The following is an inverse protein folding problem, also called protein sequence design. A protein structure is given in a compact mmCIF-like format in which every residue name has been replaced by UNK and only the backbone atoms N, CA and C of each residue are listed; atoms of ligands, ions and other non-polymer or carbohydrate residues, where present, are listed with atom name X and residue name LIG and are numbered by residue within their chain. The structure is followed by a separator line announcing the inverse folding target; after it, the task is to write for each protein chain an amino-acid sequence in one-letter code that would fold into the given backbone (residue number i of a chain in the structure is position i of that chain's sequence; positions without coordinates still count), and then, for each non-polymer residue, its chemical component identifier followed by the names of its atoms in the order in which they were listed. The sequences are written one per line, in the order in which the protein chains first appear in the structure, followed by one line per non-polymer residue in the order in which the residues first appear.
data_IF_891552540111
#
_entry.id   IF_891552540111
#
_cell.length_a   1.000
_cell.length_b   1.000
_cell.length_c   1.000
_cell.angle_alpha   90.00
_cell.angle_beta   90.00
_cell.angle_gamma   90.00
#
_symmetry.space_group_name_H-M   'P 1'
#
loop_
_entity.id
_entity.type
_entity.pdbx_description
1 polymer ?
#
# COMPACT_ATOMS: atom_id res chain seq x y z
N UNK A 1 33.71 -22.79 -50.58
CA UNK A 1 34.23 -22.18 -49.17
C UNK A 1 34.64 -21.08 -50.03
N UNK A 2 34.05 -19.95 -50.15
CA UNK A 2 34.73 -18.87 -50.85
C UNK A 2 35.10 -18.19 -49.56
N UNK A 3 36.41 -17.32 -49.33
CA UNK A 3 37.01 -16.67 -47.88
C UNK A 3 35.88 -15.56 -47.92
N UNK A 4 35.35 -15.42 -46.89
CA UNK A 4 35.04 -14.16 -46.52
C UNK A 4 35.70 -13.17 -46.29
N UNK A 5 35.48 -11.93 -46.72
CA UNK A 5 36.69 -11.31 -46.73
C UNK A 5 36.82 -10.43 -45.09
N UNK A 6 36.00 -10.65 -44.19
CA UNK A 6 36.13 -10.23 -42.76
C UNK A 6 37.02 -11.18 -42.00
N UNK A 7 37.33 -12.20 -42.20
CA UNK A 7 38.19 -13.04 -41.51
C UNK A 7 39.59 -12.87 -41.37
N UNK A 8 40.23 -11.74 -42.14
CA UNK A 8 41.26 -11.13 -42.48
C UNK A 8 40.96 -9.68 -41.26
N UNK A 9 39.83 -9.56 -40.93
CA UNK A 9 40.22 -8.43 -39.90
C UNK A 9 40.60 -9.05 -38.50
N UNK A 10 40.86 -10.23 -37.96
CA UNK A 10 40.66 -10.68 -36.87
C UNK A 10 42.35 -11.18 -37.00
N UNK A 11 43.30 -10.58 -35.92
CA UNK A 11 44.28 -11.09 -35.65
C UNK A 11 44.95 -12.50 -35.53
N UNK A 12 45.15 -13.57 -36.13
CA UNK A 12 45.72 -15.18 -36.24
C UNK A 12 45.19 -15.22 -34.73
N UNK A 13 43.95 -16.11 -34.62
CA UNK A 13 44.06 -16.56 -32.82
C UNK A 13 45.02 -17.11 -32.69
N UNK A 14 45.87 -16.73 -31.50
CA UNK A 14 46.86 -17.74 -31.05
C UNK A 14 46.38 -19.38 -30.61
N UNK A 15 47.21 -20.32 -30.77
CA UNK A 15 46.43 -21.90 -30.38
C UNK A 15 46.25 -21.78 -28.85
N UNK A 16 46.89 -20.61 -28.33
CA UNK A 16 46.50 -20.54 -26.60
C UNK A 16 45.05 -20.32 -26.39
N UNK A 17 44.34 -19.58 -27.18
CA UNK A 17 43.01 -19.01 -27.17
C UNK A 17 42.05 -20.07 -27.05
N UNK A 18 42.59 -21.77 -27.34
CA UNK A 18 41.50 -22.45 -26.94
C UNK A 18 41.38 -23.68 -25.60
N UNK A 19 40.39 -23.34 -25.08
CA UNK A 19 40.45 -24.46 -23.40
C UNK A 19 41.66 -26.14 -23.63
N UNK A 20 43.02 -26.08 -23.14
CA UNK A 20 43.67 -27.41 -22.76
C UNK A 20 43.10 -28.15 -22.65
N UNK A 21 42.78 -29.50 -23.96
CA UNK A 21 42.74 -30.57 -23.86
C UNK A 21 42.72 -31.35 -22.27
N UNK A 22 43.17 -30.97 -21.22
CA UNK A 22 43.24 -31.28 -19.91
C UNK A 22 42.32 -30.28 -19.24
N UNK A 23 41.44 -31.24 -18.03
CA UNK A 23 40.66 -30.00 -17.16
C UNK A 23 41.54 -29.77 -15.73
N UNK A 24 42.55 -29.92 -15.73
CA UNK A 24 43.39 -30.27 -14.56
C UNK A 24 44.36 -29.36 -15.13
N UNK A 25 44.76 -27.87 -14.30
CA UNK A 25 45.18 -26.92 -15.10
C UNK A 25 46.16 -26.14 -14.06
N UNK A 26 47.33 -25.73 -14.03
CA UNK A 26 48.21 -24.59 -13.22
C UNK A 26 47.33 -23.91 -12.32
N UNK A 27 47.49 -23.68 -10.87
CA UNK A 27 46.46 -23.07 -10.23
C UNK A 27 46.87 -21.70 -9.63
N UNK A 28 48.00 -21.35 -10.27
CA UNK A 28 48.68 -20.05 -10.38
C UNK A 28 48.03 -18.50 -10.49
N UNK A 29 48.08 -17.82 -9.90
CA UNK A 29 46.86 -16.65 -10.11
C UNK A 29 47.60 -16.02 -11.01
N UNK A 30 49.11 -16.00 -11.37
CA UNK A 30 49.33 -15.14 -12.93
C UNK A 30 48.92 -15.24 -14.20
N UNK A 31 48.64 -17.21 -13.99
CA UNK A 31 48.64 -17.97 -14.81
C UNK A 31 46.51 -17.57 -15.03
N UNK A 32 46.24 -18.11 -14.22
CA UNK A 32 44.63 -17.46 -14.31
C UNK A 32 44.09 -16.19 -14.80
N UNK A 33 44.77 -14.98 -14.37
CA UNK A 33 44.69 -13.92 -14.86
C UNK A 33 45.19 -14.05 -16.15
N UNK A 34 45.74 -14.54 -16.69
CA UNK A 34 46.30 -14.55 -18.38
C UNK A 34 45.12 -15.41 -19.41
N UNK A 35 44.87 -16.05 -18.55
CA UNK A 35 43.75 -16.92 -18.92
C UNK A 35 42.34 -16.36 -19.11
N UNK A 36 42.32 -15.67 -17.40
CA UNK A 36 40.97 -15.13 -17.98
C UNK A 36 40.84 -14.01 -18.98
N UNK A 37 41.92 -13.42 -19.50
CA UNK A 37 42.28 -12.00 -20.18
C UNK A 37 42.23 -12.86 -21.31
N UNK A 38 42.93 -13.92 -21.62
CA UNK A 38 42.81 -14.62 -23.09
C UNK A 38 41.07 -15.44 -23.65
N UNK A 39 40.70 -15.66 -22.68
CA UNK A 39 39.28 -16.13 -22.51
C UNK A 39 37.59 -14.74 -22.98
N UNK A 40 38.79 -14.24 -22.35
CA UNK A 40 37.56 -12.14 -22.47
C UNK A 40 37.94 -11.87 -24.16
N UNK A 41 39.14 -11.63 -24.30
CA UNK A 41 39.26 -11.76 -25.34
C UNK A 41 38.83 -12.30 -26.72
N UNK A 42 38.90 -14.44 -26.40
CA UNK A 42 37.96 -14.99 -27.65
C UNK A 42 36.64 -14.88 -27.40
N UNK A 43 36.02 -14.58 -26.11
CA UNK A 43 34.47 -14.11 -26.27
C UNK A 43 34.34 -13.57 -27.17
N UNK A 44 34.70 -12.28 -27.05
CA UNK A 44 34.68 -10.55 -27.60
C UNK A 44 34.47 -10.86 -29.01
N UNK A 45 35.78 -11.79 -29.52
CA UNK A 45 36.06 -11.88 -30.50
C UNK A 45 34.36 -12.90 -31.46
N UNK A 46 34.00 -13.72 -30.75
CA UNK A 46 32.96 -14.53 -30.70
C UNK A 46 32.16 -14.16 -31.35
N UNK A 47 31.37 -12.86 -30.06
CA UNK A 47 30.32 -11.85 -29.85
C UNK A 47 30.78 -11.26 -31.29
N UNK A 48 31.57 -10.33 -31.78
CA UNK A 48 31.57 -9.65 -32.87
C UNK A 48 31.66 -10.04 -33.97
N UNK A 49 32.11 -11.58 -34.14
CA UNK A 49 31.91 -12.29 -35.64
C UNK A 49 30.21 -12.97 -35.72
N UNK A 50 29.63 -13.43 -34.64
CA UNK A 50 28.28 -13.41 -34.51
C UNK A 50 27.43 -12.30 -35.02
N UNK A 51 28.00 -11.27 -34.45
CA UNK A 51 27.17 -9.91 -34.71
C UNK A 51 26.83 -9.27 -35.95
N UNK A 52 28.06 -9.95 -36.68
CA UNK A 52 28.01 -9.73 -38.06
C UNK A 52 27.70 -10.85 -39.07
N UNK A 53 27.10 -11.98 -38.57
CA UNK A 53 26.61 -13.30 -39.18
C UNK A 53 25.20 -13.09 -38.96
N UNK A 54 24.84 -12.68 -38.07
CA UNK A 54 23.66 -12.26 -37.33
C UNK A 54 23.00 -10.72 -38.77
N UNK A 55 24.03 -10.10 -38.96
CA UNK A 55 23.58 -8.87 -39.49
C UNK A 55 23.47 -9.22 -41.14
N UNK A 56 24.00 -10.40 -41.57
CA UNK A 56 24.25 -11.34 -42.62
C UNK A 56 22.95 -11.77 -43.06
N UNK A 57 22.34 -12.57 -41.51
CA UNK A 57 20.87 -13.48 -42.08
C UNK A 57 19.84 -12.63 -41.76
N UNK A 58 19.80 -11.23 -41.70
CA UNK A 58 18.60 -10.46 -41.00
C UNK A 58 18.12 -11.07 -39.51
N UNK A 59 19.13 -11.64 -38.64
CA UNK A 59 18.94 -12.64 -37.69
C UNK A 59 19.12 -11.46 -36.22
N UNK A 60 18.53 -11.09 -35.38
CA UNK A 60 18.72 -10.16 -33.93
C UNK A 60 19.02 -11.15 -32.98
N UNK A 61 19.82 -12.52 -32.65
CA UNK A 61 19.78 -13.38 -31.59
C UNK A 61 20.65 -14.29 -31.96
N UNK A 62 21.29 -14.24 -30.16
CA UNK A 62 22.83 -14.62 -29.86
C UNK A 62 22.32 -16.40 -30.27
N UNK A 63 22.99 -17.09 -30.23
CA UNK A 63 23.39 -18.86 -30.39
C UNK A 63 23.62 -19.11 -29.07
N UNK A 64 22.34 -19.88 -29.13
CA UNK A 64 22.22 -20.86 -27.46
C UNK A 64 22.79 -21.11 -26.72
N UNK A 65 24.13 -21.60 -27.19
CA UNK A 65 25.00 -22.19 -26.63
C UNK A 65 26.26 -20.66 -26.27
N UNK A 66 26.02 -19.76 -26.70
CA UNK A 66 26.95 -18.66 -26.23
C UNK A 66 26.14 -18.24 -25.10
N UNK A 67 24.85 -18.18 -25.13
CA UNK A 67 23.73 -17.90 -24.09
C UNK A 67 23.79 -18.76 -22.87
N UNK A 68 23.90 -19.96 -22.70
CA UNK A 68 23.84 -20.77 -21.87
C UNK A 68 25.32 -20.99 -21.12
N UNK A 69 26.02 -20.56 -21.67
CA UNK A 69 28.06 -20.34 -21.46
C UNK A 69 27.90 -19.52 -20.43
N UNK A 70 27.86 -18.03 -21.00
CA UNK A 70 27.69 -16.62 -20.24
C UNK A 70 26.32 -16.97 -18.99
N UNK A 71 25.61 -17.71 -18.73
CA UNK A 71 24.50 -17.65 -18.09
C UNK A 71 23.57 -16.31 -17.81
N UNK A 72 22.82 -16.19 -19.14
CA UNK A 72 22.68 -15.25 -19.70
C UNK A 72 20.82 -15.04 -19.13
N UNK A 73 20.53 -16.48 -18.78
CA UNK A 73 19.26 -17.21 -18.05
C UNK A 73 19.84 -16.46 -16.50
N UNK A 74 20.51 -16.06 -15.96
CA UNK A 74 20.46 -15.20 -14.72
C UNK A 74 20.48 -14.16 -14.47
N UNK A 75 20.67 -13.13 -15.74
CA UNK A 75 20.50 -11.57 -15.55
C UNK A 75 20.92 -10.91 -16.58
N UNK A 76 19.90 -11.41 -18.07
CA UNK A 76 20.05 -10.99 -19.41
C UNK A 76 18.48 -10.91 -19.39
N UNK A 77 17.77 -9.56 -19.91
CA UNK A 77 16.32 -9.83 -19.91
C UNK A 77 15.91 -10.80 -20.81
N UNK A 78 15.85 -11.14 -22.08
CA UNK A 78 15.78 -11.81 -22.77
C UNK A 78 15.86 -13.69 -22.39
N UNK A 79 17.05 -14.03 -21.79
CA UNK A 79 17.87 -14.74 -21.47
C UNK A 79 16.79 -15.53 -20.35
N UNK A 80 16.29 -14.31 -19.16
CA UNK A 80 15.58 -14.50 -18.23
C UNK A 80 14.16 -15.00 -18.48
N UNK A 81 13.53 -14.13 -19.33
CA UNK A 81 11.89 -14.54 -20.09
C UNK A 81 12.01 -15.63 -20.49
N UNK A 82 13.05 -16.18 -21.66
CA UNK A 82 13.17 -17.02 -22.31
C UNK A 82 12.83 -18.53 -21.18
N UNK A 83 13.61 -18.31 -20.20
CA UNK A 83 13.95 -19.60 -19.24
C UNK A 83 12.38 -19.82 -18.47
N UNK A 84 11.64 -18.50 -18.18
CA UNK A 84 10.50 -18.38 -17.67
C UNK A 84 9.38 -18.93 -18.46
N UNK A 85 9.78 -18.73 -20.00
CA UNK A 85 8.99 -19.15 -21.19
C UNK A 85 8.65 -20.58 -20.94
N UNK A 86 10.12 -21.70 -20.93
CA UNK A 86 10.39 -22.80 -20.51
C UNK A 86 9.66 -23.44 -19.68
N UNK A 87 10.01 -22.71 -18.34
CA UNK A 87 9.27 -22.90 -16.70
C UNK A 87 7.91 -23.21 -16.87
N UNK A 88 7.05 -21.63 -17.69
CA UNK A 88 5.99 -22.37 -17.73
C UNK A 88 5.21 -22.97 -18.41
N UNK A 89 5.83 -23.56 -19.62
CA UNK A 89 5.49 -24.23 -20.77
C UNK A 89 5.32 -25.55 -19.85
N UNK A 90 6.38 -26.00 -18.93
CA UNK A 90 6.19 -27.41 -18.52
C UNK A 90 5.57 -27.61 -17.41
N UNK A 91 4.91 -26.29 -16.95
CA UNK A 91 4.15 -26.46 -15.61
C UNK A 91 2.62 -25.41 -15.75
N UNK A 92 1.99 -25.85 -17.32
CA UNK A 92 0.35 -25.36 -17.51
C UNK A 92 -0.07 -26.26 -16.79
N UNK A 93 0.05 -27.68 -17.20
CA UNK A 93 -1.19 -28.69 -17.05
C UNK A 93 -1.29 -28.60 -15.27
N UNK A 94 -0.48 -28.11 -14.62
CA UNK A 94 -1.22 -28.20 -13.08
C UNK A 94 -1.65 -27.21 -12.08
N UNK A 95 -1.31 -25.57 -13.17
CA UNK A 95 -2.14 -24.30 -12.32
C UNK A 95 -3.59 -24.41 -12.18
N UNK A 96 -4.64 -25.44 -12.78
CA UNK A 96 -5.82 -25.09 -13.34
C UNK A 96 -7.12 -25.16 -12.24
N UNK A 97 -6.46 -25.87 -11.13
CA UNK A 97 -7.19 -26.50 -9.84
C UNK A 97 -6.98 -25.41 -8.73
N UNK A 98 -8.47 -25.29 -7.72
CA UNK A 98 -8.76 -24.23 -7.05
C UNK A 98 -7.34 -24.93 -5.57
N UNK A 99 -6.38 -25.63 -5.83
CA UNK A 99 -5.57 -26.08 -4.39
C UNK A 99 -4.23 -25.89 -4.89
N UNK A 100 -3.82 -25.44 -5.69
CA UNK A 100 -2.35 -24.93 -6.16
C UNK A 100 -2.22 -24.09 -5.54
N UNK A 101 -0.52 -24.74 -5.49
CA UNK A 101 0.42 -23.53 -4.88
C UNK A 101 0.45 -22.28 -5.69
N UNK A 102 1.17 -21.67 -4.80
CA UNK A 102 0.67 -20.05 -5.80
C UNK A 102 2.06 -20.31 -6.61
N UNK A 103 2.48 -19.33 -7.69
CA UNK A 103 3.00 -19.47 -8.99
C UNK A 103 4.73 -18.95 -8.25
N UNK A 104 5.54 -18.77 -8.67
CA UNK A 104 6.71 -17.62 -7.95
C UNK A 104 7.15 -17.31 -8.85
N UNK A 105 7.62 -16.34 -9.21
CA UNK A 105 8.37 -15.08 -9.84
C UNK A 105 9.25 -14.98 -8.64
N UNK A 106 10.74 -14.49 -9.30
CA UNK A 106 11.19 -13.64 -8.43
C UNK A 106 11.32 -12.30 -9.53
N UNK A 107 11.94 -11.20 -8.49
CA UNK A 107 11.72 -9.91 -8.69
C UNK A 107 12.50 -9.96 -10.57
N UNK A 108 13.45 -10.34 -10.16
CA UNK A 108 14.33 -10.37 -11.85
C UNK A 108 14.13 -10.76 -12.94
N UNK A 109 13.19 -11.86 -12.95
CA UNK A 109 12.13 -12.38 -13.83
C UNK A 109 11.29 -11.34 -13.84
N UNK A 110 10.53 -10.46 -13.33
CA UNK A 110 8.95 -9.71 -12.87
C UNK A 110 9.75 -8.74 -14.11
N UNK A 111 10.96 -7.93 -13.60
CA UNK A 111 11.74 -6.91 -14.40
C UNK A 111 11.70 -7.40 -15.54
N UNK A 112 12.69 -8.47 -15.77
CA UNK A 112 12.98 -8.44 -16.91
C UNK A 112 11.51 -9.29 -18.18
N UNK A 113 10.40 -9.32 -17.66
CA UNK A 113 9.21 -9.40 -18.37
C UNK A 113 9.13 -8.02 -18.35
N UNK A 114 8.96 -7.15 -17.67
CA UNK A 114 8.50 -5.59 -17.61
C UNK A 114 9.52 -5.09 -18.77
N UNK A 115 10.72 -5.09 -18.66
CA UNK A 115 11.64 -4.66 -19.88
C UNK A 115 11.19 -5.06 -21.19
N UNK A 116 11.13 -6.45 -21.18
CA UNK A 116 11.12 -7.41 -22.41
C UNK A 116 9.34 -6.83 -23.62
N UNK A 117 8.55 -6.27 -22.47
CA UNK A 117 7.67 -5.87 -23.02
C UNK A 117 7.45 -4.13 -23.53
N UNK A 118 8.82 -3.56 -22.64
CA UNK A 118 8.65 -2.06 -22.99
C UNK A 118 9.66 -1.86 -24.21
N UNK A 119 10.13 -3.38 -25.21
CA UNK A 119 10.87 -2.90 -26.23
C UNK A 119 9.90 -3.05 -27.64
N UNK A 120 10.14 -2.51 -28.14
CA UNK A 120 9.47 -2.64 -30.06
C UNK A 120 10.20 -3.51 -30.38
N UNK A 121 10.04 -4.58 -30.31
CA UNK A 121 10.36 -6.09 -30.48
C UNK A 121 9.43 -7.26 -30.34
N UNK A 122 9.45 -7.90 -31.37
CA UNK A 122 8.10 -8.98 -31.58
C UNK A 122 8.26 -9.90 -30.71
N UNK A 123 7.39 -10.41 -30.41
CA UNK A 123 6.52 -10.84 -28.95
C UNK A 123 7.38 -12.68 -29.42
N UNK A 124 7.71 -12.77 -30.30
CA UNK A 124 8.38 -14.16 -30.83
C UNK A 124 9.35 -13.62 -31.81
N UNK A 125 10.43 -14.89 -31.85
CA UNK A 125 11.32 -14.55 -33.00
C UNK A 125 11.33 -15.89 -33.89
N UNK A 126 11.50 -15.64 -35.09
CA UNK A 126 10.88 -16.15 -36.26
C UNK A 126 11.58 -17.81 -36.20
N UNK A 127 12.55 -17.95 -35.59
CA UNK A 127 13.30 -19.42 -35.29
C UNK A 127 13.03 -19.62 -34.27
N UNK A 128 12.58 -18.87 -33.33
CA UNK A 128 12.37 -19.79 -32.14
C UNK A 128 10.66 -20.39 -32.15
N UNK A 129 10.66 -21.39 -30.63
CA UNK A 129 9.75 -22.49 -30.59
C UNK A 129 8.20 -21.68 -30.01
N UNK A 130 7.52 -22.08 -30.96
CA UNK A 130 5.93 -20.91 -30.44
C UNK A 130 5.85 -21.19 -29.05
N UNK A 131 5.95 -22.25 -28.04
CA UNK A 131 6.10 -22.02 -26.47
C UNK A 131 6.55 -21.37 -25.58
N UNK A 132 7.72 -20.49 -26.57
CA UNK A 132 8.56 -19.66 -26.10
C UNK A 132 8.19 -17.90 -25.90
N UNK A 133 6.60 -17.88 -27.15
CA UNK A 133 6.33 -16.85 -26.99
C UNK A 133 5.82 -16.04 -26.10
N UNK A 134 6.45 -14.67 -25.29
CA UNK A 134 6.20 -13.74 -24.42
C UNK A 134 4.53 -13.48 -24.26
N UNK A 135 3.87 -13.68 -25.39
CA UNK A 135 2.40 -13.41 -25.60
C UNK A 135 1.73 -14.98 -24.38
N UNK A 136 2.61 -15.97 -24.73
CA UNK A 136 1.57 -17.01 -24.03
C UNK A 136 2.02 -17.03 -22.26
N UNK A 137 3.36 -15.95 -21.82
CA UNK A 137 3.61 -15.91 -20.74
C UNK A 137 3.17 -15.39 -20.15
N UNK A 138 2.39 -14.02 -20.71
CA UNK A 138 1.25 -12.90 -20.68
C UNK A 138 0.14 -13.26 -20.30
N UNK A 139 -0.24 -14.62 -21.32
CA UNK A 139 -1.98 -14.87 -21.21
C UNK A 139 -1.82 -16.11 -20.14
N UNK A 140 -0.73 -17.12 -19.66
CA UNK A 140 -0.71 -17.80 -18.41
C UNK A 140 -1.16 -16.47 -17.18
N UNK A 141 -0.27 -15.80 -16.76
CA UNK A 141 -0.24 -15.07 -16.40
C UNK A 141 -1.37 -13.83 -15.39
N UNK A 142 -2.35 -13.58 -16.92
CA UNK A 142 -3.57 -13.17 -16.73
C UNK A 142 -4.46 -14.32 -15.92
N UNK A 143 -4.01 -15.77 -16.43
CA UNK A 143 -5.42 -16.70 -15.92
C UNK A 143 -5.04 -16.68 -14.49
N UNK A 144 -3.71 -16.27 -13.87
CA UNK A 144 -3.25 -16.65 -12.54
C UNK A 144 -4.25 -16.38 -11.31
N UNK A 145 -4.58 -17.71 -10.51
CA UNK A 145 -5.72 -17.40 -9.26
C UNK A 145 -4.57 -17.01 -8.14
N UNK A 146 -3.33 -17.13 -8.37
CA UNK A 146 -2.40 -16.84 -6.93
C UNK A 146 -1.22 -16.64 -7.59
N UNK A 147 -0.26 -15.76 -7.56
CA UNK A 147 0.94 -15.46 -7.35
C UNK A 147 1.61 -15.33 -6.57
N UNK A 148 2.77 -15.74 -6.55
CA UNK A 148 4.14 -15.23 -5.47
C UNK A 148 5.06 -14.33 -6.58
N UNK A 149 5.92 -13.32 -5.77
CA UNK A 149 6.99 -13.06 -6.18
C UNK A 149 8.34 -12.97 -4.56
N UNK A 150 9.31 -13.35 -5.38
CA UNK A 150 10.28 -13.67 -4.26
C UNK A 150 11.53 -12.31 -4.33
N UNK A 151 12.38 -11.42 -3.52
CA UNK A 151 13.74 -11.33 -3.30
C UNK A 151 13.62 -10.13 -4.08
N UNK A 152 13.42 -8.82 -3.71
CA UNK A 152 13.52 -7.40 -4.26
C UNK A 152 15.24 -6.88 -3.94
N UNK A 153 15.40 -6.65 -5.05
CA UNK A 153 16.23 -5.16 -5.41
C UNK A 153 15.58 -4.16 -5.67
N UNK A 154 15.73 -2.98 -4.80
CA UNK A 154 14.44 -2.00 -5.40
C UNK A 154 14.18 -1.64 -6.82
N UNK A 155 14.98 -1.40 -7.51
CA UNK A 155 15.17 -1.05 -8.87
C UNK A 155 13.39 -1.50 -9.96
N UNK A 156 13.00 -2.60 -9.80
CA UNK A 156 11.87 -3.23 -10.28
C UNK A 156 10.40 -2.92 -10.33
N UNK A 157 10.02 -2.54 -8.78
CA UNK A 157 8.69 -2.32 -8.88
C UNK A 157 7.87 -0.93 -9.48
N UNK A 158 9.05 0.14 -9.18
CA UNK A 158 8.30 1.04 -10.43
C UNK A 158 7.96 0.81 -11.75
N UNK A 159 8.65 -0.63 -12.36
CA UNK A 159 8.34 -1.12 -13.52
C UNK A 159 7.26 -1.60 -13.70
N UNK A 160 6.88 -3.28 -12.70
CA UNK A 160 5.86 -3.82 -12.56
C UNK A 160 4.24 -3.23 -13.39
N UNK A 161 4.68 -2.21 -13.02
CA UNK A 161 3.51 -1.21 -13.26
C UNK A 161 2.88 -0.76 -14.70
N UNK A 162 3.99 -0.96 -15.60
CA UNK A 162 3.29 -0.29 -16.80
C UNK A 162 3.40 -1.30 -17.79
N UNK A 163 2.23 -1.15 -17.70
CA UNK A 163 1.90 -2.20 -19.24
C UNK A 163 1.72 -3.80 -19.15
N UNK A 164 2.10 -4.07 -17.94
CA UNK A 164 1.75 -6.12 -17.86
C UNK A 164 -0.20 -6.08 -17.84
N UNK A 165 -0.62 -6.50 -18.71
CA UNK A 165 -2.18 -5.87 -18.90
C UNK A 165 -2.85 -7.60 -18.23
N UNK A 166 -2.03 -8.57 -17.44
CA UNK A 166 -2.15 -9.30 -16.66
C UNK A 166 -1.35 -10.04 -15.60
N UNK A 167 -1.25 -9.40 -14.63
CA UNK A 167 -1.01 -10.53 -13.27
C UNK A 167 -2.33 -10.18 -12.23
N UNK A 168 -2.58 -11.59 -11.95
CA UNK A 168 -3.47 -12.06 -10.97
C UNK A 168 -2.57 -12.76 -9.99
N UNK A 169 -2.24 -11.90 -9.18
CA UNK A 169 -1.74 -12.76 -7.36
C UNK A 169 -0.73 -12.47 -6.85
N UNK A 170 0.14 -11.19 -7.54
CA UNK A 170 1.43 -10.77 -6.76
C UNK A 170 1.80 -11.40 -5.42
N UNK A 171 2.26 -12.09 -4.37
CA UNK A 171 3.14 -11.87 -3.45
C UNK A 171 4.34 -11.22 -4.15
N UNK A 172 5.05 -10.91 -2.59
CA UNK A 172 6.44 -10.68 -3.25
C UNK A 172 7.49 -10.94 -1.73
N UNK A 173 8.40 -11.24 -1.60
CA UNK A 173 9.38 -11.58 -0.75
C UNK A 173 11.14 -11.17 -0.59
N UNK A 174 11.00 -10.26 0.00
CA UNK A 174 12.37 -9.90 0.74
C UNK A 174 13.84 -8.87 0.48
N UNK A 175 14.03 -8.24 0.81
CA UNK A 175 15.15 -7.35 0.38
C UNK A 175 15.58 -5.76 1.09
N UNK A 176 16.96 -5.69 1.64
CA UNK A 176 17.16 -5.19 2.19
C UNK A 176 17.26 -3.80 1.72
N UNK A 177 16.51 -2.50 1.77
CA UNK A 177 16.14 -1.29 0.72
C UNK A 177 16.04 0.01 1.09
N UNK A 178 16.81 1.16 0.67
CA UNK A 178 16.58 2.61 1.80
C UNK A 178 15.86 3.34 0.06
N UNK A 179 14.99 3.78 0.96
CA UNK A 179 13.98 5.03 0.54
C UNK A 179 13.97 5.61 -0.93
N UNK A 180 13.00 5.08 -1.60
CA UNK A 180 12.10 6.17 -2.42
C UNK A 180 11.06 5.34 -2.79
N UNK A 181 9.80 6.55 -3.25
CA UNK A 181 8.40 6.12 -3.08
C UNK A 181 8.23 5.86 -5.10
N UNK A 182 7.72 5.32 -5.83
CA UNK A 182 6.20 5.16 -6.36
C UNK A 182 6.44 4.40 -7.23
N UNK A 183 4.74 3.54 -7.60
CA UNK A 183 4.73 2.62 -8.35
C UNK A 183 3.39 2.75 -9.21
N UNK A 184 3.24 3.21 -10.50
CA UNK A 184 2.06 3.44 -11.31
C UNK A 184 1.01 1.93 -12.03
N UNK A 185 0.47 1.10 -11.01
CA UNK A 185 -0.64 0.06 -11.62
C UNK A 185 -1.74 0.86 -12.34
N UNK A 186 -1.42 1.39 -13.36
CA UNK A 186 -2.77 1.78 -14.77
C UNK A 186 -3.00 0.59 -15.63
N UNK A 187 -4.32 0.07 -15.92
CA UNK A 187 -4.48 -0.70 -16.65
C UNK A 187 -4.95 -2.26 -16.50
N UNK A 188 -5.09 -2.51 -15.36
CA UNK A 188 -5.55 -3.61 -15.12
C UNK A 188 -7.09 -4.59 -15.28
N UNK A 189 -7.64 -5.60 -15.95
CA UNK A 189 -8.42 -5.94 -16.02
C UNK A 189 -8.44 -7.89 -15.64
N UNK A 190 -8.76 -7.67 -13.92
CA UNK A 190 -8.02 -8.85 -13.16
C UNK A 190 -9.03 -9.55 -12.31
N UNK A 191 -9.14 -10.94 -12.48
CA UNK A 191 -9.46 -12.35 -11.60
C UNK A 191 -8.67 -11.89 -10.75
N UNK A 192 -8.36 -11.00 -10.26
CA UNK A 192 -6.74 -11.20 -8.54
C UNK A 192 -7.71 -11.50 -7.55
N UNK A 193 -7.24 -12.27 -7.13
CA UNK A 193 -8.25 -12.51 -5.37
C UNK A 193 -7.38 -12.62 -4.41
N UNK A 194 -5.86 -13.11 -4.22
CA UNK A 194 -4.80 -13.27 -3.24
C UNK A 194 -3.25 -12.60 -3.09
N UNK A 195 -3.09 -11.45 -2.60
CA UNK A 195 -1.89 -10.82 -2.69
C UNK A 195 -0.95 -11.17 -1.58
N UNK A 196 0.14 -11.23 -1.78
CA UNK A 196 1.10 -11.53 -0.62
C UNK A 196 2.57 -10.94 -0.51
N UNK A 197 2.46 -10.06 -0.63
CA UNK A 197 4.28 -9.25 -0.44
C UNK A 197 4.58 -8.79 0.89
N UNK A 198 5.04 -10.06 1.71
CA UNK A 198 5.33 -10.48 2.97
C UNK A 198 6.86 -9.93 2.21
N UNK A 199 7.75 -9.68 3.75
CA UNK A 199 9.08 -9.54 3.81
C UNK A 199 9.51 -8.33 2.72
N UNK A 200 8.83 -7.82 2.18
CA UNK A 200 9.17 -6.61 1.29
C UNK A 200 9.87 -5.35 1.17
N UNK A 201 10.10 -5.13 2.79
CA UNK A 201 10.76 -4.08 3.20
C UNK A 201 9.60 -2.48 2.43
N UNK A 202 8.75 -2.81 2.25
CA UNK A 202 7.74 -1.60 2.28
C UNK A 202 7.20 -0.98 2.99
N UNK A 203 7.37 0.36 2.66
CA UNK A 203 6.48 1.30 3.50
C UNK A 203 5.26 1.68 3.58
N UNK A 204 4.99 1.96 2.03
CA UNK A 204 3.67 2.59 1.87
C UNK A 204 3.18 0.86 0.21
N UNK A 205 1.80 1.15 0.78
CA UNK A 205 1.24 0.26 -0.83
C UNK A 205 0.67 2.08 -1.64
N UNK A 206 0.42 1.60 -3.14
CA UNK A 206 -0.49 2.39 -4.21
C UNK A 206 -0.62 1.56 -5.16
N UNK A 207 -2.10 2.11 -5.60
CA UNK A 207 -2.47 1.64 -7.09
C UNK A 207 -3.09 0.12 -6.94
N UNK A 208 -3.51 -0.27 -5.76
CA UNK A 208 -3.89 -1.67 -5.41
C UNK A 208 -5.80 -1.44 -5.64
N UNK A 209 -6.03 0.06 -5.83
CA UNK A 209 -7.15 0.21 -6.03
C UNK A 209 -8.12 -0.35 -7.62
N UNK A 210 -6.84 -0.59 -8.55
CA UNK A 210 -7.29 -1.12 -9.76
C UNK A 210 -7.68 -2.51 -9.79
N UNK A 211 -7.81 -3.12 -8.65
CA UNK A 211 -7.71 -4.60 -8.22
C UNK A 211 -9.18 -5.05 -7.78
N UNK A 212 -10.31 -4.77 -8.69
CA UNK A 212 -11.80 -5.08 -8.32
C UNK A 212 -11.84 -5.98 -7.47
N UNK A 213 -10.85 -7.45 -7.56
CA UNK A 213 -11.76 -8.99 -7.50
C UNK A 213 -10.49 -8.88 -6.45
N UNK A 214 -9.50 -8.43 -5.80
CA UNK A 214 -8.66 -8.60 -4.62
C UNK A 214 -9.22 -9.06 -3.30
N UNK A 215 -9.48 -10.15 -2.96
CA UNK A 215 -10.00 -10.00 -1.92
C UNK A 215 -9.15 -10.66 -0.41
N UNK A 216 -7.99 -10.89 -0.82
CA UNK A 216 -7.16 -11.29 0.33
C UNK A 216 -5.13 -10.58 -0.17
N UNK A 217 -5.11 -10.00 0.94
CA UNK A 217 -3.56 -9.29 1.44
C UNK A 217 -2.86 -9.63 2.25
N UNK A 218 -1.67 -9.74 1.79
CA UNK A 218 0.00 -10.41 2.84
C UNK A 218 0.70 -9.26 3.12
N UNK A 219 1.05 -8.31 3.93
CA UNK A 219 1.43 -7.26 3.73
C UNK A 219 2.78 -7.75 5.11
N UNK A 220 3.13 -8.94 5.20
CA UNK A 220 3.56 -9.22 6.55
C UNK A 220 5.17 -8.88 6.49
N UNK A 221 5.73 -8.63 7.86
CA UNK A 221 7.29 -8.43 7.41
C UNK A 221 7.91 -7.21 6.67
N UNK A 222 6.79 -6.13 6.83
CA UNK A 222 7.60 -4.83 5.95
C UNK A 222 7.63 -4.10 6.88
N UNK A 223 8.02 -2.58 6.18
CA UNK A 223 8.26 -1.10 7.30
C UNK A 223 6.97 -0.93 7.25
N UNK A 224 6.26 -0.89 7.20
CA UNK A 224 5.23 0.08 6.98
C UNK A 224 4.47 0.89 7.98
N UNK A 225 4.91 1.62 8.41
CA UNK A 225 4.58 2.66 9.51
C UNK A 225 3.55 3.59 9.47
N UNK A 226 2.42 4.05 8.05
CA UNK A 226 1.88 5.04 7.98
C UNK A 226 1.31 4.33 7.08
N UNK A 227 -0.90 3.69 7.33
CA UNK A 227 -1.49 3.62 6.85
C UNK A 227 -2.66 4.30 6.01
N UNK A 228 -2.50 5.91 6.21
CA UNK A 228 -3.07 7.28 5.88
C UNK A 228 -3.54 6.63 4.74
N UNK A 229 -5.06 6.74 4.43
CA UNK A 229 -5.34 6.78 2.73
C UNK A 229 -5.42 5.72 2.39
N UNK A 230 -5.23 4.54 3.08
CA UNK A 230 -5.19 3.02 2.32
C UNK A 230 -6.49 2.83 2.30
N UNK A 231 -7.59 3.31 2.74
CA UNK A 231 -9.16 3.15 2.60
C UNK A 231 -9.10 3.79 1.10
N UNK A 232 -8.62 4.51 0.14
CA UNK A 232 -8.75 5.32 -0.98
C UNK A 232 -7.62 3.96 -2.11
N UNK A 233 -6.78 3.60 -1.35
CA UNK A 233 -5.59 2.73 -1.97
C UNK A 233 -6.48 1.34 -2.29
N UNK A 234 -6.80 0.69 -1.27
CA UNK A 234 -7.32 -0.85 -1.42
C UNK A 234 -8.56 -1.01 -1.52
N UNK A 235 -8.90 -1.70 -2.41
CA UNK A 235 -10.39 -1.86 -3.02
C UNK A 235 -11.37 -2.89 -2.12
N UNK A 236 -11.86 -4.11 -2.50
CA UNK A 236 -12.76 -4.65 -1.70
C UNK A 236 -11.83 -5.79 -1.23
N UNK A 237 -10.76 -5.36 -0.36
CA UNK A 237 -9.97 -6.58 0.43
C UNK A 237 -10.79 -7.31 1.60
N UNK A 238 -11.09 -8.33 1.90
CA UNK A 238 -11.77 -9.06 3.31
C UNK A 238 -10.66 -9.34 4.02
N UNK A 239 -9.32 -10.10 3.70
CA UNK A 239 -8.65 -10.44 4.52
C UNK A 239 -6.99 -9.55 4.12
N UNK A 240 -6.87 -9.04 5.39
CA UNK A 240 -5.39 -8.13 5.43
C UNK A 240 -4.52 -8.91 6.50
N UNK A 241 -3.29 -8.65 6.07
CA UNK A 241 -2.47 -9.13 7.02
C UNK A 241 -1.48 -8.28 7.29
N UNK A 242 -0.58 -7.54 8.10
CA UNK A 242 -0.08 -6.33 8.43
C UNK A 242 0.94 -7.41 9.56
N UNK A 243 1.20 -8.48 9.89
CA UNK A 243 2.34 -9.15 11.33
C UNK A 243 3.18 -8.61 10.77
N UNK A 244 4.35 -7.98 12.33
CA UNK A 244 5.37 -7.76 11.57
C UNK A 244 5.59 -6.51 10.81
N UNK A 245 5.16 -5.65 11.00
CA UNK A 245 5.32 -3.99 10.71
C UNK A 245 5.86 -2.66 11.75
N UNK A 246 5.32 -1.65 11.47
CA UNK A 246 5.72 -0.32 12.08
C UNK A 246 4.73 0.42 12.29
N UNK A 247 3.41 -0.05 11.89
CA UNK A 247 2.14 0.89 12.00
C UNK A 247 1.75 0.70 13.69
N UNK A 248 1.61 2.62 13.31
CA UNK A 248 1.51 3.00 14.71
C UNK A 248 -0.30 3.46 14.99
N UNK A 249 -0.97 3.80 13.83
CA UNK A 249 -2.40 3.66 13.85
C UNK A 249 -3.52 2.79 12.22
N UNK A 250 -4.27 2.85 12.92
CA UNK A 250 -5.29 2.05 12.24
C UNK A 250 -6.57 2.91 11.29
N UNK A 251 -6.32 4.28 11.55
CA UNK A 251 -7.19 5.20 11.07
C UNK A 251 -7.40 5.31 9.55
N UNK A 252 -6.59 4.97 8.68
CA UNK A 252 -6.62 4.76 7.39
C UNK A 252 -7.52 3.41 6.93
N UNK A 253 -7.76 2.70 7.68
CA UNK A 253 -8.71 1.10 7.54
C UNK A 253 -9.96 1.64 7.95
N UNK A 254 -10.19 2.43 8.47
CA UNK A 254 -12.04 2.91 8.81
C UNK A 254 -13.13 2.66 7.94
N UNK A 255 -12.58 2.67 6.80
CA UNK A 255 -13.60 2.89 5.52
C UNK A 255 -13.39 1.24 4.64
N UNK A 256 -12.84 0.32 4.82
CA UNK A 256 -12.81 -0.99 4.62
C UNK A 256 -13.93 -1.97 4.88
N UNK A 257 -15.07 -1.75 4.42
CA UNK A 257 -16.05 -2.08 4.70
C UNK A 257 -16.79 -3.53 4.52
N UNK A 258 -15.57 -4.25 3.59
CA UNK A 258 -15.53 -6.27 3.40
C UNK A 258 -14.55 -6.17 4.20
N UNK A 259 -13.88 -5.79 4.83
CA UNK A 259 -12.51 -6.09 5.61
C UNK A 259 -13.16 -7.61 6.59
N UNK A 260 -13.18 -8.60 6.58
CA UNK A 260 -13.60 -10.02 7.24
C UNK A 260 -12.17 -10.33 8.85
N UNK A 261 -11.05 -10.15 8.01
CA UNK A 261 -10.17 -10.77 9.07
C UNK A 261 -8.44 -9.48 8.86
N UNK A 262 -8.58 -9.18 10.03
CA UNK A 262 -7.55 -8.18 10.02
C UNK A 262 -6.35 -8.87 10.82
N UNK A 263 -4.94 -9.12 10.79
CA UNK A 263 -4.27 -9.29 11.61
C UNK A 263 -2.77 -8.06 11.15
N UNK A 264 -3.02 -7.38 12.33
CA UNK A 264 -1.83 -6.41 12.65
C UNK A 264 -0.62 -6.79 13.98
N UNK A 265 -0.43 -8.09 14.62
CA UNK A 265 0.15 -8.51 15.26
C UNK A 265 1.83 -8.33 15.52
N UNK A 266 2.49 -7.68 16.22
CA UNK A 266 3.72 -7.40 15.84
C UNK A 266 3.93 -5.99 15.39
N UNK A 267 3.01 -4.80 15.77
CA UNK A 267 3.09 -3.61 15.62
C UNK A 267 3.62 -2.70 16.35
N UNK A 268 3.16 -1.18 16.20
CA UNK A 268 3.54 -0.49 17.42
C UNK A 268 2.46 0.24 17.63
N UNK A 269 1.40 -0.14 18.18
CA UNK A 269 0.28 0.37 18.31
C UNK A 269 0.43 0.17 20.11
N UNK A 270 0.72 1.59 20.38
CA UNK A 270 0.27 2.18 21.87
C UNK A 270 -0.71 2.48 22.32
N UNK A 271 -1.53 2.67 21.73
CA UNK A 271 -2.88 3.57 22.85
C UNK A 271 -4.18 2.85 21.58
N UNK A 272 -5.15 2.44 22.76
CA UNK A 272 -6.21 1.57 22.04
C UNK A 272 -7.61 2.88 21.48
N UNK A 273 -7.09 4.16 21.72
CA UNK A 273 -7.87 5.38 20.47
C UNK A 273 -7.08 4.83 18.96
N UNK A 274 -5.73 4.24 18.74
CA UNK A 274 -5.42 3.97 17.52
C UNK A 274 -5.80 2.97 16.73
N UNK A 275 -6.78 1.65 17.82
CA UNK A 275 -7.18 0.64 17.11
C UNK A 275 -8.56 0.75 16.75
N UNK A 276 -9.23 1.91 17.62
CA UNK A 276 -10.89 2.28 17.67
C UNK A 276 -11.33 2.49 16.10
N UNK A 277 -10.66 2.99 15.18
CA UNK A 277 -11.28 3.30 13.80
C UNK A 277 -11.47 1.64 13.10
N UNK A 278 -11.09 0.92 13.44
CA UNK A 278 -11.55 -0.49 12.97
C UNK A 278 -12.54 -0.61 13.30
N UNK A 279 -13.42 -0.85 14.82
CA UNK A 279 -14.38 -0.45 15.36
C UNK A 279 -15.75 -0.78 14.81
N UNK A 280 -15.83 0.59 13.57
CA UNK A 280 -17.11 0.69 12.79
C UNK A 280 -17.36 0.04 11.40
N UNK A 281 -16.39 -0.84 11.21
CA UNK A 281 -15.88 -1.55 10.02
C UNK A 281 -17.00 -3.36 10.13
N UNK A 282 -17.92 -3.22 9.54
CA UNK A 282 -19.44 -4.15 9.57
C UNK A 282 -19.21 -5.59 9.52
N UNK A 283 -18.17 -6.18 9.15
CA UNK A 283 -17.84 -7.21 8.11
C UNK A 283 -16.86 -7.95 9.54
N UNK A 284 -16.23 -6.75 10.01
CA UNK A 284 -14.49 -7.52 10.55
C UNK A 284 -15.24 -8.60 11.51
N UNK A 285 -14.59 -9.63 11.79
CA UNK A 285 -15.18 -10.99 12.03
C UNK A 285 -13.65 -11.16 13.06
N UNK A 286 -12.33 -11.19 12.98
CA UNK A 286 -11.19 -12.36 13.70
C UNK A 286 -10.36 -10.24 13.41
N UNK A 287 -10.03 -9.70 14.45
CA UNK A 287 -8.80 -8.98 14.89
C UNK A 287 -7.89 -9.64 16.10
N UNK A 288 -6.47 -9.47 15.30
CA UNK A 288 -5.50 -10.21 15.72
C UNK A 288 -4.37 -9.05 15.93
N UNK A 289 -4.46 -8.84 17.14
CA UNK A 289 -3.13 -7.07 18.30
C UNK A 289 -2.35 -8.14 18.61
N UNK A 290 -1.98 -9.22 18.98
CA UNK A 290 -0.93 -9.59 19.90
C UNK A 290 0.22 -9.04 19.81
N UNK A 291 1.13 -8.94 20.54
CA UNK A 291 3.04 -8.47 20.20
C UNK A 291 2.38 -6.58 20.47
N UNK A 292 1.86 -6.19 20.05
CA UNK A 292 1.61 -4.54 20.44
C UNK A 292 1.80 -4.30 21.74
N UNK A 293 2.32 -2.94 21.87
CA UNK A 293 2.28 -2.07 23.12
C UNK A 293 0.88 -2.30 23.88
N UNK A 294 -0.16 -1.80 23.46
CA UNK A 294 -1.63 -1.90 23.57
C UNK A 294 -1.88 -3.15 24.59
N UNK A 295 -1.89 -4.29 23.79
CA UNK A 295 -1.66 -5.46 25.00
C UNK A 295 -1.62 -5.13 26.64
N UNK A 296 -0.48 -4.36 26.78
CA UNK A 296 -0.13 -4.00 28.70
C UNK A 296 -0.96 -3.17 29.00
N UNK A 297 -2.07 -2.54 28.16
CA UNK A 297 -3.28 -2.03 28.89
C UNK A 297 -3.92 -2.76 29.86
N UNK A 298 -4.24 -2.44 30.53
CA UNK A 298 -5.19 -2.70 31.85
C UNK A 298 -6.71 -2.93 31.04
N UNK A 299 -7.56 -4.02 30.95
CA UNK A 299 -8.71 -4.12 30.64
C UNK A 299 -8.29 -4.33 29.12
N UNK A 300 -7.35 -4.45 28.41
CA UNK A 300 -7.13 -3.89 26.50
C UNK A 300 -8.19 -4.70 25.87
N UNK A 301 -8.37 -5.42 26.19
CA UNK A 301 -10.10 -6.36 25.70
C UNK A 301 -10.71 -5.90 25.15
N UNK A 302 -11.78 -5.92 27.15
CA UNK A 302 -12.82 -5.32 27.05
C UNK A 302 -13.22 -3.65 26.40
N UNK A 303 -11.69 -3.00 26.75
CA UNK A 303 -11.66 -1.58 25.90
C UNK A 303 -11.85 -1.63 24.21
N UNK A 304 -11.31 -2.75 23.85
CA UNK A 304 -11.14 -3.18 22.34
C UNK A 304 -12.50 -3.44 21.77
N UNK A 305 -13.45 -4.52 22.47
CA UNK A 305 -14.55 -4.71 22.12
C UNK A 305 -15.44 -3.35 22.59
N UNK A 306 -15.01 -2.78 23.09
CA UNK A 306 -15.93 -1.33 23.40
C UNK A 306 -16.12 -0.38 22.35
N UNK A 307 -14.93 -0.53 21.43
CA UNK A 307 -15.04 -0.09 19.91
C UNK A 307 -15.73 -0.56 18.63
N UNK A 308 -16.47 -1.70 18.82
CA UNK A 308 -17.13 -2.78 18.58
C UNK A 308 -18.54 -2.48 18.74
N UNK A 309 -18.97 -1.97 19.98
CA UNK A 309 -20.65 -1.57 20.18
C UNK A 309 -20.92 -2.53 20.32
N UNK A 310 -22.40 -2.81 19.78
CA UNK A 310 -23.58 -4.17 19.53
C UNK A 310 -22.52 -5.24 19.11
N UNK A 311 -21.73 -5.18 18.24
CA UNK A 311 -20.91 -6.02 17.16
C UNK A 311 -20.04 -6.66 18.04
N UNK A 312 -19.56 -6.45 19.73
CA UNK A 312 -18.79 -7.18 20.26
C UNK A 312 -18.88 -8.46 20.18
N UNK A 313 -19.80 -9.19 20.36
CA UNK A 313 -20.13 -10.69 20.44
C UNK A 313 -19.27 -10.88 19.04
N UNK A 314 -19.69 -10.46 18.05
CA UNK A 314 -19.57 -11.36 16.30
C UNK A 314 -17.69 -11.48 16.17
N UNK A 315 -17.18 -10.21 16.90
CA UNK A 315 -15.75 -10.29 16.94
C UNK A 315 -14.63 -10.92 17.96
N UNK A 316 -13.70 -11.88 16.96
CA UNK A 316 -12.88 -12.85 17.96
C UNK A 316 -11.54 -11.49 18.09
N UNK A 317 -11.36 -11.07 19.19
CA UNK A 317 -9.51 -10.33 19.32
C UNK A 317 -8.67 -11.38 20.23
N UNK A 318 -7.55 -12.26 19.18
CA UNK A 318 -6.70 -12.94 19.09
C UNK A 318 -7.14 -14.44 19.14
N UNK A 319 -8.14 -14.57 18.41
CA UNK A 319 -8.67 -16.23 18.24
C UNK A 319 -10.12 -16.31 19.42
N UNK A 320 -9.82 -15.61 20.16
CA UNK A 320 -11.12 -15.36 21.33
C UNK A 320 -11.96 -14.61 20.79
N UNK A 321 -12.97 -15.43 21.14
CA UNK A 321 -14.40 -14.55 21.38
C UNK A 321 -14.85 -14.01 22.63
N UNK A 322 -15.49 -12.85 22.57
CA UNK A 322 -15.60 -12.07 23.60
C UNK A 322 -16.16 -13.35 25.16
N UNK A 323 -16.28 -13.07 26.20
CA UNK A 323 -16.74 -13.58 27.65
C UNK A 323 -17.91 -12.63 27.63
N UNK A 324 -18.79 -13.53 28.29
CA UNK A 324 -20.04 -13.14 28.88
C UNK A 324 -19.94 -11.62 30.13
N UNK A 325 -18.92 -12.07 30.76
CA UNK A 325 -18.69 -10.69 31.52
C UNK A 325 -17.96 -9.47 30.98
N UNK A 326 -16.87 -10.30 29.77
CA UNK A 326 -16.57 -8.61 29.05
C UNK A 326 -17.96 -7.67 28.33
N UNK A 327 -18.80 -8.81 27.51
CA UNK A 327 -19.83 -8.33 27.21
C UNK A 327 -20.85 -7.66 28.04
N UNK A 328 -21.03 -7.95 29.51
CA UNK A 328 -21.75 -6.90 30.16
C UNK A 328 -20.90 -5.70 30.19
N UNK A 329 -19.58 -6.18 30.70
CA UNK A 329 -18.64 -4.31 31.18
C UNK A 329 -18.83 -3.80 30.20
N UNK A 330 -18.67 -4.44 28.48
CA UNK A 330 -18.84 -3.67 27.03
C UNK A 330 -19.80 -2.30 27.12
N UNK A 331 -21.47 -3.70 27.73
CA UNK A 331 -22.80 -2.83 27.86
C UNK A 331 -23.18 -1.79 28.49
N UNK A 332 -22.39 -1.98 29.77
CA UNK A 332 -22.24 -0.83 30.75
C UNK A 332 -21.70 0.40 30.45
N UNK A 333 -20.32 0.14 29.86
CA UNK A 333 -19.57 1.02 29.65
C UNK A 333 -20.22 1.87 27.71
N UNK A 334 -21.06 1.18 27.47
CA UNK A 334 -21.92 1.75 26.37
C UNK A 334 -23.08 3.34 26.89
N UNK A 335 -23.34 2.49 27.71
CA UNK A 335 -24.79 2.84 28.17
C UNK A 335 -24.10 3.84 28.88
N UNK A 336 -23.20 3.91 29.66
CA UNK A 336 -22.56 5.19 30.45
C UNK A 336 -21.96 6.21 29.53
N UNK A 337 -21.55 5.97 28.35
CA UNK A 337 -20.81 6.88 27.12
C UNK A 337 -21.98 7.62 26.40
N UNK A 338 -23.12 7.02 26.22
CA UNK A 338 -24.32 7.31 25.87
C UNK A 338 -24.72 8.51 26.25
N UNK A 339 -25.21 7.57 27.70
CA UNK A 339 -25.99 8.72 28.92
C UNK A 339 -24.90 10.77 28.95
N UNK A 340 -23.54 10.24 28.80
CA UNK A 340 -22.49 10.97 29.02
C UNK A 340 -23.06 11.86 27.75
N UNK A 341 -23.56 11.39 26.57
CA UNK A 341 -22.94 12.28 25.19
C UNK A 341 -24.64 12.94 24.81
N UNK A 342 -25.66 11.95 25.46
CA UNK A 342 -27.08 12.83 25.70
C UNK A 342 -26.83 14.00 26.76
N UNK A 343 -25.98 13.56 27.75
CA UNK A 343 -26.25 14.95 28.84
C UNK A 343 -25.32 16.13 28.19
N UNK A 344 -24.15 15.64 27.16
CA UNK A 344 -23.59 16.54 26.41
C UNK A 344 -24.39 17.55 25.24
N UNK A 345 -25.30 16.45 24.88
CA UNK A 345 -26.02 17.06 24.10
C UNK A 345 -27.40 18.27 24.32
N UNK A 346 -27.91 17.70 25.36
CA UNK A 346 -28.77 18.55 26.22
C UNK A 346 -28.27 19.87 26.36
N UNK A 347 -27.03 19.90 27.66
CA UNK A 347 -25.97 20.95 27.63
C UNK A 347 -25.71 21.67 26.37
N UNK A 348 -25.53 21.17 25.06
CA UNK A 348 -25.73 22.33 24.03
C UNK A 348 -26.68 22.78 23.20
N UNK A 349 -27.52 22.21 23.86
CA UNK A 349 -29.06 22.42 23.31
C UNK A 349 -29.62 23.76 23.98
N UNK A 350 -29.21 23.39 25.54
CA UNK A 350 -29.69 24.44 26.73
C UNK A 350 -28.28 26.03 26.52
N UNK A 351 -27.67 25.75 25.92
CA UNK A 351 -26.50 26.85 26.27
C UNK A 351 -27.34 27.73 24.86
N UNK A 352 -27.37 26.93 23.22
CA UNK A 352 -27.92 27.42 22.36
C UNK A 352 -28.95 28.29 22.54
N UNK A 353 -30.13 27.53 23.30
CA UNK A 353 -30.92 28.43 23.48
C UNK A 353 -31.41 29.69 24.57
N UNK A 354 -30.26 29.62 25.60
CA UNK A 354 -29.74 30.77 26.45
C UNK A 354 -29.03 31.71 25.28
N UNK A 355 -28.45 31.53 24.67
CA UNK A 355 -27.64 32.48 23.35
C UNK A 355 -29.03 32.85 22.55
N UNK A 356 -29.95 32.22 22.04
CA UNK A 356 -30.84 33.02 21.49
C UNK A 356 -31.88 33.90 22.24
N UNK A 357 -32.39 32.97 23.74
CA UNK A 357 -33.11 34.09 24.49
C UNK A 357 -32.30 35.77 24.56
N UNK A 358 -30.62 35.55 24.84
CA UNK A 358 -30.21 36.82 25.25
C UNK A 358 -29.89 37.48 24.36
N UNK A 359 -29.92 36.99 22.79
CA UNK A 359 -30.21 38.05 21.64
C UNK A 359 -31.15 38.42 21.47
N UNK A 360 -32.26 37.81 21.93
CA UNK A 360 -33.90 38.40 21.98
C UNK A 360 -33.76 39.70 22.95
N UNK A 361 -33.42 39.37 24.33
CA UNK A 361 -33.80 40.05 25.41
C UNK A 361 -32.82 41.46 25.04
N UNK A 362 -31.94 41.09 24.38
CA UNK A 362 -31.08 42.45 23.62
C UNK A 362 -31.68 43.54 22.83
N UNK A 363 -32.36 42.50 21.70
CA UNK A 363 -33.16 43.04 21.07
C UNK A 363 -34.53 44.23 21.57
N UNK A 364 -35.05 43.25 22.47
CA UNK A 364 -36.06 44.34 23.23
C UNK A 364 -35.54 45.48 23.99
N UNK A 365 -34.83 45.00 24.85
CA UNK A 365 -34.36 45.91 25.70
C UNK A 365 -33.82 47.28 24.71
N UNK A 366 -33.26 47.47 23.90
CA UNK A 366 -33.00 47.73 22.51
C UNK A 366 -33.75 48.57 21.86
N UNK A 367 -35.37 48.07 21.49
CA UNK A 367 -36.23 48.54 21.32
C UNK A 367 -36.94 49.56 22.24
N UNK A 368 -37.07 49.20 23.54
CA UNK A 368 -37.49 50.28 24.45
C UNK A 368 -36.35 51.39 25.05
N UNK A 369 -35.36 51.24 24.90
CA UNK A 369 -34.53 52.43 24.57
C UNK A 369 -35.25 53.69 23.18
N UNK A 370 -35.23 53.08 22.69
CA UNK A 370 -35.99 53.62 20.87
C UNK A 370 -37.24 53.90 21.15
N UNK A 371 -38.08 53.48 22.25
CA UNK A 371 -39.32 53.83 21.99
C UNK A 371 -39.53 55.20 22.93
N UNK A 372 -38.29 55.27 24.27
CA UNK A 372 -38.76 56.25 25.37
C UNK A 372 -38.31 57.42 24.30
N UNK A 373 -37.80 57.14 23.62
CA UNK A 373 -37.38 58.61 22.67
C UNK A 373 -38.49 59.61 21.97
N UNK A 374 -39.69 59.27 22.24
CA UNK A 374 -40.76 59.77 21.05
C UNK A 374 -41.87 60.93 22.21
N UNK A 375 -40.90 61.63 23.39
CA UNK A 375 -41.65 62.11 24.30
C UNK A 375 -41.13 63.80 23.87
N UNK A 376 -41.95 64.79 23.42
CA UNK A 376 -41.43 65.93 22.97
C UNK A 376 -41.24 67.20 24.52
N UNK A 377 -40.30 67.23 24.95
CA UNK A 377 -40.15 68.72 25.65
C UNK A 377 -39.01 68.97 25.75
N UNK A 378 -38.02 70.27 24.91
CA UNK A 378 -37.01 70.23 24.80
C UNK A 378 -35.64 70.84 25.95
N UNK A 379 -36.71 71.21 26.95
CA UNK A 379 -36.01 71.88 28.30
C UNK A 379 -35.06 70.91 29.17
N UNK A 380 -35.51 69.31 29.26
CA UNK A 380 -35.42 68.64 30.10
C UNK A 380 -34.15 67.53 29.31
N UNK A 381 -34.51 67.69 27.95
CA UNK A 381 -33.83 66.61 26.85
C UNK A 381 -32.31 66.28 27.23
N UNK A 382 -31.31 67.42 27.19
CA UNK A 382 -30.25 67.65 26.93
C UNK A 382 -29.25 66.21 28.18
N UNK A 383 -29.74 66.41 29.55
CA UNK A 383 -29.16 65.97 30.40
C UNK A 383 -29.73 64.19 30.53
N UNK A 384 -31.25 64.13 30.34
CA UNK A 384 -31.48 62.66 29.95
C UNK A 384 -31.24 62.01 28.64
N UNK A 385 -30.34 62.56 27.78
CA UNK A 385 -30.16 61.80 26.47
C UNK A 385 -29.11 61.60 26.33
N UNK A 386 -28.32 62.56 27.30
CA UNK A 386 -26.64 62.03 27.30
C UNK A 386 -26.38 61.03 28.56
N UNK A 387 -27.56 60.63 29.35
CA UNK A 387 -27.87 60.12 30.46
C UNK A 387 -28.28 58.25 29.98
N UNK A 388 -29.02 58.73 29.13
CA UNK A 388 -29.93 57.35 27.88
C UNK A 388 -28.55 56.61 27.57
N UNK A 389 -27.80 57.38 26.91
CA UNK A 389 -26.83 57.54 25.70
C UNK A 389 -25.88 56.45 26.36
N UNK A 390 -25.29 56.96 27.57
CA UNK A 390 -24.30 55.87 28.77
C UNK A 390 -25.27 54.98 28.87
N UNK A 391 -26.06 54.91 29.32
CA UNK A 391 -27.21 53.55 30.01
C UNK A 391 -27.02 52.97 28.66
N UNK A 392 -27.86 53.09 27.34
CA UNK A 392 -27.37 51.79 26.24
C UNK A 392 -26.58 51.49 25.88
N UNK A 393 -25.61 52.17 25.88
CA UNK A 393 -24.06 51.83 25.28
C UNK A 393 -23.45 51.13 26.42
N UNK A 394 -23.83 50.83 27.65
CA UNK A 394 -23.30 50.19 28.75
C UNK A 394 -24.22 48.74 29.17
N UNK A 395 -25.28 48.63 28.53
CA UNK A 395 -26.43 47.58 27.99
C UNK A 395 -25.96 47.14 26.87
N UNK A 396 -25.39 47.42 25.82
CA UNK A 396 -24.70 46.76 24.96
C UNK A 396 -23.09 45.88 25.28
N UNK A 397 -22.46 46.87 26.16
CA UNK A 397 -21.62 46.59 26.68
C UNK A 397 -21.27 44.97 27.45
N UNK A 398 -22.47 45.08 28.55
CA UNK A 398 -23.05 43.95 29.23
C UNK A 398 -23.37 42.73 27.80
N UNK A 399 -24.26 42.62 27.17
CA UNK A 399 -24.82 41.85 26.46
C UNK A 399 -23.73 41.29 25.72
N UNK A 400 -22.91 41.83 24.93
CA UNK A 400 -21.40 41.49 24.63
C UNK A 400 -20.85 40.83 25.56
N UNK A 401 -20.08 41.07 26.69
CA UNK A 401 -19.63 40.37 27.38
C UNK A 401 -20.55 38.67 27.96
N UNK A 402 -21.90 39.18 27.88
CA UNK A 402 -22.92 37.94 28.17
C UNK A 402 -22.27 36.95 26.88
N UNK A 403 -22.27 37.55 25.70
CA UNK A 403 -22.34 36.47 24.74
C UNK A 403 -20.96 36.23 24.10
N UNK A 404 -19.69 36.87 24.98
CA UNK A 404 -18.53 36.51 24.65
C UNK A 404 -18.66 35.01 25.90
N UNK A 405 -18.86 35.58 27.18
CA UNK A 405 -19.55 34.38 28.23
C UNK A 405 -19.96 33.00 27.75
N UNK A 406 -21.24 32.90 26.66
CA UNK A 406 -21.77 32.08 26.42
C UNK A 406 -21.09 31.89 25.18
N UNK A 407 -20.21 32.17 24.48
CA UNK A 407 -19.44 31.32 23.49
C UNK A 407 -18.36 30.36 24.14
N UNK A 408 -17.73 30.86 25.22
CA UNK A 408 -16.85 30.01 25.49
C UNK A 408 -17.06 28.93 26.13
N UNK A 409 -18.36 28.77 27.14
CA UNK A 409 -19.01 28.07 27.34
C UNK A 409 -19.20 27.00 26.07
N UNK A 410 -20.06 27.79 25.15
CA UNK A 410 -20.19 26.67 24.02
C UNK A 410 -18.67 25.78 23.38
N UNK A 411 -18.00 26.38 23.57
CA UNK A 411 -16.43 26.39 23.09
C UNK A 411 -16.03 24.79 23.65
N UNK A 412 -16.06 25.11 25.44
CA UNK A 412 -15.32 24.18 26.33
C UNK A 412 -16.85 23.35 26.38
N UNK A 413 -18.24 23.51 26.18
CA UNK A 413 -18.79 22.08 26.13
C UNK A 413 -18.61 21.17 24.39
N UNK A 414 -18.14 22.06 23.55
CA UNK A 414 -17.95 21.17 22.19
C UNK A 414 -16.37 20.56 22.46
N UNK A 415 -15.68 20.92 23.38
CA UNK A 415 -14.09 20.58 23.29
C UNK A 415 -14.02 19.57 24.32
N UNK A 416 -15.26 18.97 25.01
CA UNK A 416 -15.44 17.88 25.75
C UNK A 416 -15.47 16.42 25.63
N UNK A 417 -14.77 16.30 24.58
CA UNK A 417 -14.78 14.87 23.61
C UNK A 417 -13.83 13.83 24.34
#
# INVERSE_FOLDING_TARGET
MAELPEWNRFKKLKRSFLPPKKLIGNHDEAFLSIRQTELQDYLRTVFKLDAILQKKKNLNSMPLALATFLDFNLYEVHGIVHDLALTISNEVEHFTDEGVEPFVLSTLQLYALTERMRLPEPTHEPSSDLMLDIGNVIEFLSCLKRLKVSKIAIMAIAAVCLKTRSIGNLQVTGGKCAGKSNIPLNSLNFSLRVLDLTCNCLRDIDNLQHLPYLTELNLSNNRIEKIEHWNKKLGNVKKLRLTNNKIHSLKGLSKLYSLEYLDVRDNNLSHIKQVWPVGNLPCLQVLLLSGNCVENSIDYRTRILEAFGERASEVRVNNDAATQRELDTVTIRLAIRKAKEDRRLQLLNATKQISQAVSLAEAEVLKSFDMITGIPNPSQAMNSARLQGKTSNLAHSRFADLKHEINVILDLVQQWS
#
